data_IF_334922662649
#
_entry.id   IF_334922662649
#
_cell.length_a   1.000
_cell.length_b   1.000
_cell.length_c   1.000
_cell.angle_alpha   90.00
_cell.angle_beta   90.00
_cell.angle_gamma   90.00
#
_symmetry.space_group_name_H-M   'P 1'
#
loop_
_entity.id
_entity.type
_entity.pdbx_description
1 polymer ?
#
# COMPACT_ATOMS: atom_id res chain seq x y z
N UNK A 1 -7.08 38.15 2.95
CA UNK A 1 -6.52 36.79 3.90
C UNK A 1 -5.48 36.72 5.18
N UNK A 2 -6.08 37.29 6.45
CA UNK A 2 -4.64 37.04 7.05
C UNK A 2 -4.26 36.24 7.63
N UNK A 3 -3.02 35.55 6.93
CA UNK A 3 -2.29 34.30 7.47
C UNK A 3 -1.91 34.45 8.55
N UNK A 4 -2.72 33.91 9.97
CA UNK A 4 -1.59 33.88 11.37
C UNK A 4 -0.29 33.20 11.30
N UNK A 5 0.80 33.82 11.77
CA UNK A 5 1.92 33.47 12.01
C UNK A 5 2.20 31.85 12.79
N UNK A 6 2.68 31.04 12.22
CA UNK A 6 2.72 29.50 12.79
C UNK A 6 3.25 29.84 13.78
N UNK A 7 2.92 29.44 15.26
CA UNK A 7 3.43 29.41 16.70
C UNK A 7 4.52 28.58 16.06
N UNK A 8 6.03 28.97 17.02
CA UNK A 8 7.43 28.87 16.90
C UNK A 8 7.31 28.33 18.19
N UNK A 9 6.50 27.74 18.61
CA UNK A 9 6.96 27.02 19.65
C UNK A 9 7.68 26.07 20.17
N UNK A 10 8.99 26.64 20.26
CA UNK A 10 10.33 25.56 20.22
C UNK A 10 9.70 24.89 21.76
N UNK A 11 8.95 24.37 21.70
CA UNK A 11 8.85 23.72 23.11
C UNK A 11 8.87 21.87 23.75
N UNK A 12 9.90 22.12 24.77
CA UNK A 12 10.08 21.47 25.17
C UNK A 12 10.66 19.97 24.59
N UNK A 13 11.95 19.74 24.49
CA UNK A 13 12.56 18.83 24.22
C UNK A 13 12.58 17.42 25.01
N UNK A 14 11.93 16.68 24.25
CA UNK A 14 11.58 15.37 24.67
C UNK A 14 11.81 14.93 26.21
N UNK A 15 11.81 14.92 27.13
CA UNK A 15 12.30 14.23 28.40
C UNK A 15 11.84 12.60 28.79
N UNK A 16 12.25 11.73 28.13
CA UNK A 16 11.27 10.55 28.58
C UNK A 16 11.39 10.07 30.50
N UNK A 17 12.51 10.96 30.76
CA UNK A 17 12.52 10.79 32.52
C UNK A 17 11.43 11.56 33.19
N UNK A 18 11.00 12.61 32.68
CA UNK A 18 10.36 13.56 33.53
C UNK A 18 8.88 13.99 32.91
N UNK A 19 8.65 12.87 31.26
CA UNK A 19 7.10 12.73 30.56
C UNK A 19 6.64 11.37 30.82
N UNK A 20 6.85 10.81 31.41
CA UNK A 20 6.51 8.96 31.59
C UNK A 20 6.41 8.63 32.89
N UNK A 21 5.69 8.55 33.49
CA UNK A 21 5.73 6.95 34.52
C UNK A 21 6.45 5.73 34.07
N UNK A 22 6.92 5.13 35.10
CA UNK A 22 7.76 3.84 35.17
C UNK A 22 7.07 2.73 34.17
N UNK A 23 6.08 2.46 34.81
CA UNK A 23 4.86 1.67 34.02
C UNK A 23 4.53 1.91 32.77
N UNK A 24 4.25 3.43 32.00
CA UNK A 24 4.41 3.84 31.13
C UNK A 24 5.44 3.98 29.93
N UNK A 25 6.75 3.86 30.77
CA UNK A 25 8.05 3.62 29.76
C UNK A 25 8.03 2.17 29.38
N UNK A 26 7.44 1.51 29.94
CA UNK A 26 7.58 -0.33 29.82
C UNK A 26 6.84 -0.85 28.87
N UNK A 27 5.88 -0.40 29.36
CA UNK A 27 4.72 -0.46 28.20
C UNK A 27 4.68 0.23 26.76
N UNK A 28 5.66 1.38 26.47
CA UNK A 28 6.15 2.00 25.33
C UNK A 28 7.16 1.46 24.84
N UNK A 29 8.06 0.93 25.36
CA UNK A 29 8.86 0.12 25.03
C UNK A 29 8.55 -1.50 24.70
N UNK A 30 7.95 -1.98 25.00
CA UNK A 30 6.89 -2.96 24.82
C UNK A 30 6.59 -3.59 23.57
N UNK A 31 5.65 -2.08 23.11
CA UNK A 31 4.77 -2.24 21.63
C UNK A 31 6.32 -1.62 21.02
N UNK A 32 7.14 -1.05 21.35
CA UNK A 32 8.67 -0.59 20.01
C UNK A 32 8.82 -1.84 20.21
N UNK A 33 9.59 -3.15 20.62
CA UNK A 33 10.40 -4.05 20.88
C UNK A 33 9.35 -4.68 19.58
N UNK A 34 7.79 -5.03 20.36
CA UNK A 34 7.06 -5.94 19.12
C UNK A 34 6.49 -5.13 17.66
N UNK A 35 6.61 -4.21 17.48
CA UNK A 35 6.60 -3.61 16.11
C UNK A 35 8.17 -3.59 15.33
N UNK A 36 9.45 -3.55 16.20
CA UNK A 36 10.34 -3.84 15.39
C UNK A 36 10.78 -5.40 14.78
N UNK A 37 9.98 -6.34 15.90
CA UNK A 37 10.00 -7.58 15.70
C UNK A 37 8.89 -8.36 14.47
N UNK A 38 7.58 -7.38 14.46
CA UNK A 38 6.76 -7.87 13.39
C UNK A 38 7.43 -6.52 11.91
N UNK A 39 8.46 -5.99 11.97
CA UNK A 39 8.80 -5.24 10.70
C UNK A 39 10.59 -6.71 10.66
N UNK A 40 10.62 -6.81 10.99
CA UNK A 40 11.81 -8.29 11.23
C UNK A 40 11.23 -9.59 10.40
N UNK A 41 10.26 -9.51 11.20
CA UNK A 41 9.37 -10.57 10.26
C UNK A 41 8.75 -10.63 9.13
N UNK A 42 8.35 -9.27 8.87
CA UNK A 42 7.56 -9.16 7.26
C UNK A 42 9.37 -8.96 6.46
N UNK A 43 10.27 -9.10 6.93
CA UNK A 43 11.70 -8.59 5.92
C UNK A 43 12.01 -9.85 5.60
N UNK A 44 11.66 -10.76 7.04
CA UNK A 44 12.14 -12.59 6.77
C UNK A 44 11.42 -13.28 5.86
N UNK A 45 9.93 -12.67 5.70
CA UNK A 45 9.05 -13.46 4.71
C UNK A 45 9.15 -12.69 3.48
N UNK A 46 9.89 -11.38 3.61
CA UNK A 46 9.66 -10.67 1.99
C UNK A 46 11.23 -11.01 1.50
N UNK A 47 12.16 -11.32 2.24
CA UNK A 47 13.42 -11.36 1.68
C UNK A 47 13.58 -12.47 0.46
N UNK A 48 12.77 -13.42 0.54
CA UNK A 48 12.60 -14.13 -0.73
C UNK A 48 12.09 -13.40 -1.84
N UNK A 49 11.61 -12.69 -1.81
CA UNK A 49 11.08 -11.41 -3.32
C UNK A 49 11.70 -10.78 -3.41
N UNK A 50 12.58 -9.43 -2.93
CA UNK A 50 12.89 -7.95 -2.19
C UNK A 50 14.35 -7.79 -2.23
N UNK A 51 15.31 -8.98 -2.68
CA UNK A 51 16.39 -8.55 -2.75
C UNK A 51 16.76 -7.33 -3.40
N UNK A 52 15.88 -6.20 -3.99
CA UNK A 52 16.56 -4.76 -4.93
C UNK A 52 15.62 -4.31 -4.40
N UNK A 53 15.50 -3.20 -3.71
CA UNK A 53 15.03 -1.46 -3.99
C UNK A 53 15.14 -0.85 -2.63
N UNK A 54 15.98 0.17 -2.24
CA UNK A 54 16.13 1.57 -1.51
C UNK A 54 15.15 2.01 -0.97
N UNK A 55 14.93 2.09 0.34
CA UNK A 55 13.83 2.77 1.13
C UNK A 55 13.51 4.16 0.41
N UNK A 56 12.71 4.25 -0.22
CA UNK A 56 11.90 5.76 -0.42
C UNK A 56 10.87 6.06 0.67
N UNK A 57 10.74 7.06 1.54
CA UNK A 57 9.37 7.20 2.26
C UNK A 57 8.72 7.91 1.22
N UNK A 58 6.99 7.93 2.04
CA UNK A 58 6.02 8.45 1.65
C UNK A 58 5.11 7.72 0.26
N UNK A 59 3.81 6.83 0.94
CA UNK A 59 2.61 7.28 1.20
C UNK A 59 1.52 5.75 1.42
N UNK A 60 1.01 6.06 2.51
CA UNK A 60 0.07 5.08 3.00
C UNK A 60 -0.95 4.92 1.60
N UNK A 61 -0.68 4.49 0.64
CA UNK A 61 -1.75 4.49 -0.34
C UNK A 61 -2.43 3.49 0.30
N UNK A 62 -3.20 3.88 0.40
CA UNK A 62 -4.78 2.83 0.56
C UNK A 62 -4.74 1.63 -0.50
N UNK A 63 -3.78 0.46 -0.48
CA UNK A 63 -4.23 -0.80 -1.40
C UNK A 63 -5.80 -1.16 -1.38
N UNK A 64 -6.11 -0.38 -2.49
CA UNK A 64 -7.37 -0.76 -2.99
C UNK A 64 -6.91 -2.16 -3.58
N UNK A 65 -7.38 -2.88 -3.30
CA UNK A 65 -7.00 -4.84 -3.24
C UNK A 65 -7.87 -4.47 -4.96
N UNK A 66 -6.58 -4.21 -5.65
CA UNK A 66 -6.54 -4.54 -7.06
C UNK A 66 -7.14 -6.00 -7.28
N UNK A 67 -9.17 -5.78 -7.28
CA UNK A 67 -9.56 -7.34 -7.58
C UNK A 67 -9.27 -7.71 -9.36
N UNK A 68 -8.26 -8.62 -9.17
CA UNK A 68 -7.52 -8.93 -10.37
C UNK A 68 -8.67 -9.78 -11.21
N UNK A 69 -9.89 -10.40 -10.75
CA UNK A 69 -11.07 -10.29 -11.54
C UNK A 69 -11.79 -9.44 -12.12
N UNK A 70 -11.45 -8.20 -11.82
CA UNK A 70 -12.31 -6.74 -12.72
C UNK A 70 -11.82 -6.75 -14.06
N UNK A 71 -10.05 -6.72 -14.65
CA UNK A 71 -9.67 -6.90 -15.70
C UNK A 71 -9.98 -8.13 -16.52
N UNK A 72 -9.90 -9.40 -15.89
CA UNK A 72 -10.43 -10.53 -16.30
C UNK A 72 -11.74 -10.81 -17.11
N UNK A 73 -12.58 -10.38 -16.48
CA UNK A 73 -14.06 -10.18 -16.84
C UNK A 73 -14.35 -9.02 -17.76
N UNK A 74 -13.59 -8.00 -17.85
CA UNK A 74 -13.92 -7.03 -19.25
C UNK A 74 -12.77 -7.72 -20.35
N UNK A 75 -11.68 -7.86 -19.93
CA UNK A 75 -11.09 -9.09 -21.25
C UNK A 75 -11.90 -10.23 -21.54
N UNK A 76 -12.83 -10.59 -21.12
CA UNK A 76 -13.43 -11.92 -21.17
C UNK A 76 -14.63 -11.18 -22.07
N UNK A 77 -15.43 -10.38 -21.82
CA UNK A 77 -16.07 -9.49 -22.75
C UNK A 77 -15.89 -9.00 -24.21
N UNK A 78 -14.66 -8.43 -24.21
CA UNK A 78 -13.64 -7.98 -25.02
C UNK A 78 -13.51 -8.91 -25.93
N UNK A 79 -13.08 -10.77 -25.22
CA UNK A 79 -12.58 -11.14 -26.42
C UNK A 79 -14.25 -11.76 -27.02
N UNK A 80 -15.55 -12.14 -25.87
CA UNK A 80 -16.61 -12.72 -26.96
C UNK A 80 -17.03 -11.98 -27.73
N UNK A 81 -16.79 -10.41 -27.75
CA UNK A 81 -17.59 -9.55 -29.24
C UNK A 81 -16.27 -9.64 -29.73
N UNK A 82 -15.13 -9.64 -29.60
CA UNK A 82 -14.43 -9.61 -31.02
C UNK A 82 -14.40 -11.31 -31.78
N UNK A 83 -14.64 -12.52 -30.72
CA UNK A 83 -14.88 -13.56 -31.73
C UNK A 83 -16.18 -13.15 -32.64
N UNK A 84 -17.28 -13.17 -31.81
CA UNK A 84 -18.59 -12.77 -32.68
C UNK A 84 -18.05 -12.10 -33.51
N UNK A 85 -17.72 -10.97 -33.75
CA UNK A 85 -17.65 -10.30 -34.87
C UNK A 85 -17.08 -11.03 -35.68
N UNK A 86 -15.74 -11.58 -35.60
CA UNK A 86 -15.14 -12.18 -36.41
C UNK A 86 -15.54 -13.45 -36.98
N UNK A 87 -16.39 -13.80 -36.61
CA UNK A 87 -17.21 -15.02 -37.41
C UNK A 87 -18.33 -14.45 -37.98
N UNK A 88 -19.26 -13.39 -37.57
CA UNK A 88 -20.01 -12.78 -38.25
C UNK A 88 -19.44 -12.12 -40.05
N UNK A 89 -18.00 -11.70 -39.98
CA UNK A 89 -17.86 -11.24 -40.88
C UNK A 89 -17.00 -12.22 -42.02
N UNK A 90 -16.87 -13.29 -41.74
CA UNK A 90 -16.33 -14.58 -42.06
C UNK A 90 -17.52 -15.18 -42.81
N UNK A 91 -18.89 -15.43 -41.69
CA UNK A 91 -19.84 -15.63 -42.35
C UNK A 91 -20.75 -14.75 -43.57
N UNK A 92 -20.33 -13.16 -43.47
CA UNK A 92 -20.38 -12.67 -44.72
C UNK A 92 -20.04 -12.64 -45.65
N UNK A 93 -18.69 -13.09 -45.15
CA UNK A 93 -17.49 -12.90 -46.71
C UNK A 93 -17.56 -14.20 -47.79
N UNK A 94 -17.84 -15.20 -46.69
CA UNK A 94 -17.40 -16.68 -46.90
C UNK A 94 -18.92 -17.31 -47.67
N UNK A 95 -20.19 -16.48 -47.52
CA UNK A 95 -21.01 -16.59 -48.33
C UNK A 95 -20.88 -16.48 -49.77
N UNK A 96 -20.01 -16.02 -50.46
CA UNK A 96 -19.77 -15.84 -51.88
C UNK A 96 -19.42 -17.35 -52.36
#
# INVERSE_FOLDING_TARGET
MAVSPKHNDIGKHYNPDQDFSNDQRHRFTEIANRAAERRAQKNAVGSNAASNKQPQPKAKTHKRKKTFFSGLVRAAIWSAVLGLTWLWVIFMTGGY
#
